data_IF_332128447918
#
_entry.id   IF_332128447918
#
_cell.length_a   1.000
_cell.length_b   1.000
_cell.length_c   1.000
_cell.angle_alpha   90.00
_cell.angle_beta   90.00
_cell.angle_gamma   90.00
#
_symmetry.space_group_name_H-M   'P 1'
#
loop_
_entity.id
_entity.type
_entity.pdbx_description
1 polymer ?
#
# COMPACT_ATOMS: atom_id res chain seq x y z
N UNK A 1 -79.70 -36.55 -29.17
CA UNK A 1 -78.55 -36.91 -28.15
C UNK A 1 -76.76 -36.26 -28.11
N UNK A 2 -76.93 -35.60 -27.80
CA UNK A 2 -75.18 -34.48 -27.54
C UNK A 2 -74.48 -34.42 -26.52
N UNK A 3 -73.63 -35.17 -25.88
CA UNK A 3 -72.78 -34.86 -24.75
C UNK A 3 -71.56 -33.98 -25.14
N UNK A 4 -71.72 -32.89 -24.57
CA UNK A 4 -71.25 -32.28 -24.12
C UNK A 4 -69.95 -31.91 -22.98
N UNK A 5 -68.54 -32.39 -23.82
CA UNK A 5 -67.28 -32.61 -22.80
C UNK A 5 -66.59 -31.28 -22.36
N UNK A 6 -66.84 -30.92 -20.85
CA UNK A 6 -66.78 -29.77 -20.12
C UNK A 6 -64.81 -30.22 -19.99
N UNK A 7 -64.24 -29.47 -20.53
CA UNK A 7 -62.46 -29.67 -20.75
C UNK A 7 -62.33 -28.47 -19.57
N UNK A 8 -61.91 -28.85 -18.05
CA UNK A 8 -61.34 -27.61 -17.06
C UNK A 8 -60.21 -27.95 -16.90
N UNK A 9 -59.81 -26.43 -17.87
CA UNK A 9 -58.40 -26.29 -18.01
C UNK A 9 -57.73 -26.09 -16.68
N UNK A 10 -56.84 -26.61 -15.50
CA UNK A 10 -56.03 -25.96 -14.26
C UNK A 10 -54.96 -25.15 -15.10
N UNK A 11 -55.61 -23.94 -14.51
CA UNK A 11 -54.58 -23.02 -14.26
C UNK A 11 -53.12 -23.16 -13.20
N UNK A 12 -51.94 -23.55 -13.82
CA UNK A 12 -50.49 -23.75 -12.88
C UNK A 12 -50.46 -22.14 -12.88
N UNK A 13 -50.51 -21.83 -11.52
CA UNK A 13 -50.27 -20.55 -11.40
C UNK A 13 -48.48 -21.09 -11.02
N UNK A 14 -47.65 -20.50 -11.92
CA UNK A 14 -46.47 -20.52 -11.19
C UNK A 14 -46.18 -19.38 -10.24
N UNK A 15 -45.72 -19.74 -9.41
CA UNK A 15 -45.30 -19.11 -8.18
C UNK A 15 -43.88 -18.11 -8.19
N UNK A 16 -43.49 -16.97 -8.32
CA UNK A 16 -42.83 -16.70 -8.71
C UNK A 16 -41.61 -17.01 -7.25
N UNK A 17 -40.42 -17.03 -7.08
CA UNK A 17 -39.28 -17.03 -6.56
C UNK A 17 -39.70 -16.01 -5.20
N UNK A 18 -39.86 -16.27 -4.12
CA UNK A 18 -39.68 -15.30 -3.18
C UNK A 18 -38.35 -14.28 -2.86
N UNK A 19 -38.48 -13.44 -3.14
CA UNK A 19 -36.80 -12.43 -3.08
C UNK A 19 -36.16 -12.75 -2.16
N UNK A 20 -35.03 -13.27 -2.48
CA UNK A 20 -33.84 -13.93 -1.84
C UNK A 20 -33.55 -12.59 -1.01
N UNK A 21 -33.85 -12.50 0.32
CA UNK A 21 -33.26 -11.73 0.98
C UNK A 21 -31.61 -11.71 0.93
N UNK A 22 -30.97 -10.82 0.16
CA UNK A 22 -29.91 -10.36 0.32
C UNK A 22 -29.49 -10.01 1.27
N UNK A 23 -28.83 -10.20 1.88
CA UNK A 23 -28.20 -9.71 3.17
C UNK A 23 -27.62 -8.04 2.47
N UNK A 24 -28.40 -6.92 3.17
CA UNK A 24 -28.43 -5.66 3.15
C UNK A 24 -26.84 -5.48 3.74
N UNK A 25 -25.63 -5.84 3.77
CA UNK A 25 -24.36 -5.24 4.15
C UNK A 25 -24.85 -3.27 4.43
N UNK A 26 -25.26 -3.31 5.98
CA UNK A 26 -25.57 -1.78 6.47
C UNK A 26 -23.89 -1.59 6.96
N UNK A 27 -23.32 -0.91 6.22
CA UNK A 27 -22.38 -0.14 5.97
C UNK A 27 -22.83 0.86 7.22
N UNK A 28 -22.57 0.98 8.37
CA UNK A 28 -22.73 1.59 9.57
C UNK A 28 -21.12 2.53 9.74
N UNK A 29 -20.55 3.09 8.27
CA UNK A 29 -20.09 4.16 8.35
C UNK A 29 -20.59 5.38 8.99
N UNK A 30 -19.65 5.78 9.99
CA UNK A 30 -19.76 7.26 11.08
C UNK A 30 -19.66 8.08 9.28
N UNK A 31 -20.52 9.50 9.67
CA UNK A 31 -20.28 10.17 8.66
C UNK A 31 -19.29 11.03 8.86
N UNK A 32 -18.22 11.54 7.85
CA UNK A 32 -17.38 12.74 7.89
C UNK A 32 -17.35 13.55 9.13
N UNK A 33 -18.47 14.10 9.07
CA UNK A 33 -19.20 15.11 9.78
C UNK A 33 -18.72 14.38 11.19
N UNK A 34 -19.19 13.59 11.85
CA UNK A 34 -19.25 13.17 13.31
C UNK A 34 -17.85 13.10 13.94
N UNK A 35 -16.74 12.44 12.34
CA UNK A 35 -15.42 13.06 13.06
C UNK A 35 -15.11 14.47 13.25
N UNK A 36 -15.30 15.67 12.88
CA UNK A 36 -15.09 16.88 12.32
C UNK A 36 -15.75 17.12 14.24
N UNK A 37 -16.80 17.10 14.47
CA UNK A 37 -17.69 17.30 15.40
C UNK A 37 -16.66 16.74 16.84
N UNK A 38 -16.19 15.48 16.70
CA UNK A 38 -15.51 14.97 17.83
C UNK A 38 -14.09 15.75 17.94
N UNK A 39 -13.35 15.89 17.23
CA UNK A 39 -12.42 16.68 16.89
C UNK A 39 -12.71 18.13 17.53
N UNK A 40 -13.58 19.01 17.07
CA UNK A 40 -14.16 19.89 17.75
C UNK A 40 -14.54 20.02 18.96
N UNK A 41 -15.11 18.78 19.39
CA UNK A 41 -15.42 18.96 21.26
C UNK A 41 -14.40 18.53 21.99
N UNK A 42 -13.27 17.72 21.37
CA UNK A 42 -11.68 17.75 22.05
C UNK A 42 -11.24 18.79 21.86
N UNK A 43 -10.99 19.73 20.87
CA UNK A 43 -10.67 21.22 21.10
C UNK A 43 -10.96 22.31 21.87
N UNK A 44 -12.50 21.98 21.94
CA UNK A 44 -13.68 23.10 22.90
C UNK A 44 -12.90 22.96 24.35
N UNK A 45 -13.08 21.61 24.75
CA UNK A 45 -12.64 21.34 25.91
C UNK A 45 -10.97 21.18 26.25
N UNK A 46 -10.50 21.40 25.86
CA UNK A 46 -8.86 21.45 25.85
C UNK A 46 -8.02 20.40 25.88
N UNK A 47 -8.47 18.93 25.61
CA UNK A 47 -8.46 18.05 25.68
C UNK A 47 -6.82 17.27 25.29
N UNK A 48 -6.12 16.43 26.01
CA UNK A 48 -5.18 15.97 26.39
C UNK A 48 -4.22 15.77 24.94
N UNK A 49 -2.88 15.60 24.79
CA UNK A 49 -2.05 15.57 23.88
C UNK A 49 -2.76 14.11 22.55
N UNK A 50 -3.04 12.94 23.74
CA UNK A 50 -3.36 11.73 23.11
C UNK A 50 -4.60 12.02 22.34
N UNK A 51 -5.29 12.38 22.88
CA UNK A 51 -7.17 12.48 22.85
C UNK A 51 -7.01 13.75 21.41
N UNK A 52 -6.40 14.74 21.06
CA UNK A 52 -6.38 15.20 20.07
C UNK A 52 -5.66 14.28 18.96
N UNK A 53 -4.71 14.19 19.15
CA UNK A 53 -4.24 12.86 18.29
C UNK A 53 -5.28 11.81 17.88
N UNK A 54 -5.36 11.60 18.67
CA UNK A 54 -6.87 9.99 18.69
C UNK A 54 -7.93 10.51 17.44
N UNK A 55 -8.08 11.80 18.28
CA UNK A 55 -9.78 12.38 17.33
C UNK A 55 -9.23 13.11 15.99
N UNK A 56 -7.78 13.89 15.96
CA UNK A 56 -7.23 14.16 14.44
C UNK A 56 -7.02 12.78 13.84
N UNK A 57 -6.69 11.90 14.24
CA UNK A 57 -6.24 10.80 13.07
C UNK A 57 -7.81 10.16 12.61
N UNK A 58 -8.74 9.97 13.81
CA UNK A 58 -9.96 9.44 12.91
C UNK A 58 -10.17 10.08 11.47
N UNK A 59 -10.68 11.56 12.02
CA UNK A 59 -10.74 12.47 11.17
C UNK A 59 -10.21 12.26 9.63
N UNK A 60 -8.69 12.04 9.91
CA UNK A 60 -8.00 12.06 8.51
C UNK A 60 -8.00 10.78 8.29
N UNK A 61 -8.14 9.75 8.47
CA UNK A 61 -8.32 8.55 7.81
C UNK A 61 -9.40 8.46 7.00
N UNK A 62 -10.78 9.52 7.84
CA UNK A 62 -12.09 9.29 7.59
C UNK A 62 -12.01 9.97 5.88
N UNK A 63 -10.97 11.34 6.01
CA UNK A 63 -10.67 11.82 4.58
C UNK A 63 -10.13 11.41 3.86
N UNK A 64 -8.87 10.81 4.12
CA UNK A 64 -8.25 9.77 3.38
C UNK A 64 -8.71 8.42 2.70
N UNK A 65 -10.14 8.03 3.16
CA UNK A 65 -10.88 7.39 2.36
C UNK A 65 -11.97 8.19 1.39
N UNK A 66 -11.99 9.17 2.35
CA UNK A 66 -12.85 9.78 0.81
C UNK A 66 -12.42 10.97 -0.61
N UNK A 67 -11.43 10.55 -0.27
CA UNK A 67 -10.24 11.33 -1.20
C UNK A 67 -9.66 13.11 -0.91
N UNK A 68 -10.04 13.31 0.50
CA UNK A 68 -9.94 15.09 0.34
C UNK A 68 -8.28 14.98 1.48
N UNK A 69 -7.55 14.75 0.38
CA UNK A 69 -6.14 14.61 1.19
C UNK A 69 -5.29 15.56 1.68
N UNK A 70 -5.87 16.70 1.05
CA UNK A 70 -5.19 18.18 1.67
C UNK A 70 -5.85 18.71 2.86
N UNK A 71 -6.90 18.02 3.02
CA UNK A 71 -7.67 18.83 4.06
C UNK A 71 -7.48 17.60 5.59
N UNK A 72 -7.43 16.29 4.98
CA UNK A 72 -6.73 15.53 5.88
C UNK A 72 -5.43 15.87 6.33
N UNK A 73 -4.64 16.07 5.75
CA UNK A 73 -3.26 16.47 5.83
C UNK A 73 -2.61 17.63 6.65
N UNK A 74 -4.44 18.94 6.16
CA UNK A 74 -4.05 20.04 7.01
C UNK A 74 -4.15 20.36 8.63
N UNK A 75 -5.57 19.05 8.99
CA UNK A 75 -5.55 18.80 9.66
C UNK A 75 -4.89 18.11 10.88
N UNK A 76 -4.14 16.91 10.14
CA UNK A 76 -2.85 16.33 10.91
C UNK A 76 -1.54 17.30 11.19
N UNK A 77 -1.43 18.53 10.18
CA UNK A 77 -0.53 19.72 10.66
C UNK A 77 -0.78 20.35 11.85
N UNK A 78 -2.37 20.49 11.63
CA UNK A 78 -2.66 21.41 12.80
C UNK A 78 -2.24 20.94 13.88
N UNK A 79 -2.81 19.50 14.46
CA UNK A 79 -2.56 18.60 15.63
C UNK A 79 -0.89 18.89 15.53
N UNK A 80 -0.39 18.87 14.79
CA UNK A 80 1.04 18.46 15.09
C UNK A 80 1.91 19.59 15.87
N UNK A 81 1.64 21.12 15.18
CA UNK A 81 1.50 22.03 15.28
C UNK A 81 1.50 22.76 17.51
N UNK A 82 -0.10 21.90 17.61
CA UNK A 82 -0.25 22.08 18.71
C UNK A 82 0.62 20.92 19.82
N UNK A 83 1.43 19.75 19.45
CA UNK A 83 1.56 18.61 20.29
C UNK A 83 2.59 18.31 19.94
N UNK A 84 3.62 18.84 18.90
CA UNK A 84 5.20 18.08 18.77
C UNK A 84 5.72 18.68 19.81
N UNK A 85 5.86 19.72 20.77
CA UNK A 85 6.88 20.26 21.97
C UNK A 85 5.90 19.12 23.19
N UNK A 86 5.21 18.16 22.91
CA UNK A 86 4.65 17.12 24.47
C UNK A 86 5.26 15.71 24.26
N UNK A 87 6.15 15.91 23.05
CA UNK A 87 6.86 14.46 22.46
C UNK A 87 7.35 13.20 23.66
N UNK A 88 7.84 14.56 24.46
CA UNK A 88 8.71 13.73 26.01
C UNK A 88 7.72 13.17 26.74
N UNK A 89 6.30 13.68 26.84
CA UNK A 89 5.37 12.66 27.40
C UNK A 89 3.99 11.70 26.68
N UNK A 90 3.96 12.38 25.87
CA UNK A 90 3.48 11.32 24.49
C UNK A 90 3.88 11.05 23.73
N UNK A 91 5.36 10.59 23.46
CA UNK A 91 5.81 9.94 21.94
C UNK A 91 5.14 9.20 21.74
N UNK A 92 4.19 8.79 21.28
CA UNK A 92 3.66 7.51 20.44
C UNK A 92 2.57 8.31 19.73
N UNK A 93 1.40 9.18 20.64
CA UNK A 93 0.61 10.21 19.70
C UNK A 93 1.09 11.13 18.74
N UNK A 94 2.45 11.58 19.58
CA UNK A 94 2.98 12.85 18.26
C UNK A 94 3.67 12.03 16.82
N UNK A 95 4.41 10.46 17.62
CA UNK A 95 4.89 9.78 16.15
C UNK A 95 3.82 9.45 15.22
N UNK A 96 2.76 8.48 16.02
CA UNK A 96 1.50 8.66 14.95
C UNK A 96 0.74 9.63 13.95
N UNK A 97 0.76 11.03 14.67
CA UNK A 97 0.55 12.49 14.11
C UNK A 97 1.59 12.23 12.75
N UNK A 98 3.03 12.21 13.06
CA UNK A 98 4.01 12.53 12.25
C UNK A 98 4.36 11.18 10.88
N UNK A 99 3.53 10.37 11.44
CA UNK A 99 3.37 8.99 10.31
C UNK A 99 2.25 9.10 9.55
N UNK A 100 1.20 9.84 10.05
CA UNK A 100 0.23 10.06 9.11
C UNK A 100 0.50 11.31 8.44
N UNK A 101 0.93 12.38 8.61
CA UNK A 101 1.77 13.61 8.02
C UNK A 101 2.30 12.88 7.08
N UNK A 102 3.26 12.08 7.05
CA UNK A 102 4.04 11.53 6.32
C UNK A 102 3.28 10.53 5.12
N UNK A 103 2.29 10.03 5.17
CA UNK A 103 1.23 9.03 4.34
C UNK A 103 0.66 9.97 3.58
N UNK A 104 -0.02 11.13 3.85
CA UNK A 104 -0.73 11.88 3.12
C UNK A 104 -0.13 13.19 2.60
N UNK A 105 1.41 13.42 3.14
CA UNK A 105 2.55 14.23 1.66
C UNK A 105 2.39 13.63 0.91
N UNK A 106 2.86 12.24 1.27
CA UNK A 106 3.52 10.91 0.14
C UNK A 106 2.48 11.19 -1.14
N UNK A 107 1.30 10.72 -1.13
CA UNK A 107 -0.36 10.51 -1.70
C UNK A 107 -0.48 12.62 -2.53
N UNK A 108 -0.06 13.25 -1.89
CA UNK A 108 -0.06 14.81 -2.58
C UNK A 108 1.31 14.92 -3.49
N UNK A 109 2.42 13.73 -3.18
CA UNK A 109 3.61 14.40 -3.60
C UNK A 109 4.52 15.08 -3.37
N UNK A 110 3.68 15.54 -1.77
CA UNK A 110 5.33 16.59 -1.15
C UNK A 110 6.38 15.93 -0.55
N UNK A 111 7.13 15.16 -1.24
CA UNK A 111 8.42 14.56 -0.81
C UNK A 111 9.42 14.87 0.40
N UNK A 112 9.33 16.50 0.10
CA UNK A 112 9.97 17.08 1.25
C UNK A 112 9.26 17.24 2.45
N UNK A 113 8.05 17.07 2.98
CA UNK A 113 7.48 17.77 4.09
C UNK A 113 7.35 16.47 4.81
N UNK A 114 7.14 14.76 3.66
CA UNK A 114 6.75 13.73 3.86
C UNK A 114 8.11 12.83 4.73
N UNK A 115 9.65 13.14 3.50
CA UNK A 115 10.99 12.98 4.57
C UNK A 115 10.75 13.62 5.70
N UNK A 116 10.94 14.99 5.93
CA UNK A 116 10.98 15.97 7.23
C UNK A 116 9.76 14.78 8.42
N UNK A 117 8.81 14.64 8.10
CA UNK A 117 7.85 13.76 8.80
C UNK A 117 8.69 12.91 9.27
N UNK A 118 8.83 12.16 8.18
CA UNK A 118 9.40 10.64 8.69
C UNK A 118 10.86 10.85 9.68
N UNK A 119 11.13 11.93 9.66
CA UNK A 119 12.53 12.11 10.63
C UNK A 119 11.90 12.49 12.30
N UNK A 120 10.90 13.26 11.96
CA UNK A 120 9.66 13.29 12.81
C UNK A 120 9.30 12.39 13.75
N UNK A 121 8.78 11.20 13.65
CA UNK A 121 8.80 9.93 13.95
C UNK A 121 9.80 9.66 14.58
N UNK A 122 10.96 9.17 14.07
CA UNK A 122 11.96 8.67 15.22
C UNK A 122 12.39 9.94 15.84
N UNK A 123 12.36 11.32 15.71
CA UNK A 123 12.55 12.46 17.16
C UNK A 123 11.94 12.11 18.38
N UNK A 124 10.53 12.66 17.82
CA UNK A 124 9.23 12.21 18.33
C UNK A 124 9.67 10.97 19.44
N UNK A 125 9.78 9.53 19.06
CA UNK A 125 10.04 8.71 19.83
C UNK A 125 11.17 8.46 21.05
N UNK A 126 12.60 8.84 20.11
CA UNK A 126 13.60 9.29 21.09
C UNK A 126 13.64 10.16 22.08
N UNK A 127 12.45 10.91 22.52
CA UNK A 127 11.96 12.07 23.59
C UNK A 127 11.71 11.11 24.96
N UNK A 128 10.67 10.29 24.63
CA UNK A 128 10.45 9.15 25.51
C UNK A 128 9.91 8.00 26.09
N UNK A 129 10.71 7.13 24.57
CA UNK A 129 10.69 5.52 24.68
C UNK A 129 12.33 4.88 24.85
N UNK A 130 12.98 4.35 24.98
CA UNK A 130 14.10 3.74 24.94
C UNK A 130 14.39 3.09 23.45
N UNK A 131 15.28 2.94 23.06
CA UNK A 131 16.48 3.29 21.88
C UNK A 131 16.04 1.79 21.33
N UNK A 132 15.67 0.45 22.29
CA UNK A 132 15.69 -0.51 22.73
C UNK A 132 14.31 -1.54 22.12
N UNK A 133 13.75 -0.25 22.39
CA UNK A 133 11.82 -0.25 21.96
C UNK A 133 11.64 -0.73 20.58
N UNK A 134 10.30 -1.83 19.89
CA UNK A 134 10.37 -1.83 18.66
C UNK A 134 9.96 -0.97 17.80
N UNK A 135 9.25 0.25 18.56
CA UNK A 135 8.53 1.18 18.04
C UNK A 135 10.09 1.90 16.97
N UNK A 136 11.24 2.14 17.72
CA UNK A 136 11.99 2.38 17.25
C UNK A 136 12.75 1.54 16.41
N UNK A 137 12.69 0.84 15.96
CA UNK A 137 13.29 -0.44 14.88
C UNK A 137 12.34 0.17 13.41
N UNK A 138 10.90 -0.18 13.83
CA UNK A 138 9.91 0.44 12.79
C UNK A 138 10.47 1.70 12.26
N UNK A 139 10.47 2.61 13.06
CA UNK A 139 10.15 3.91 12.67
C UNK A 139 11.46 3.73 11.98
N UNK A 140 12.87 3.55 12.21
CA UNK A 140 14.17 3.41 11.30
C UNK A 140 13.78 2.58 9.85
N UNK A 141 13.03 1.99 9.98
CA UNK A 141 12.77 0.91 8.72
C UNK A 141 12.18 1.99 7.89
N UNK A 142 11.09 2.58 8.34
CA UNK A 142 10.45 3.32 7.66
C UNK A 142 10.71 4.61 7.06
N UNK A 143 11.97 5.17 8.10
CA UNK A 143 12.68 6.54 7.55
C UNK A 143 13.35 5.71 6.30
N UNK A 144 14.42 4.50 6.44
CA UNK A 144 14.84 3.84 5.56
C UNK A 144 14.23 3.81 4.10
N UNK A 145 13.05 3.47 4.23
CA UNK A 145 12.51 3.44 2.69
C UNK A 145 12.28 5.09 2.30
N UNK A 146 11.71 5.64 3.14
CA UNK A 146 11.43 7.02 2.37
C UNK A 146 12.70 7.68 1.63
N UNK A 147 13.84 7.67 2.64
CA UNK A 147 15.27 7.75 2.18
C UNK A 147 15.61 7.32 1.24
N UNK A 148 15.33 6.03 1.18
CA UNK A 148 15.50 5.31 -0.61
C UNK A 148 15.20 6.03 -2.03
N UNK A 149 13.22 5.89 -1.72
CA UNK A 149 12.95 6.69 -2.35
C UNK A 149 12.76 7.67 -2.46
N UNK A 150 13.39 8.82 -1.91
CA UNK A 150 13.80 10.07 -2.26
C UNK A 150 14.84 10.43 -2.69
N UNK A 151 15.77 8.76 -3.07
CA UNK A 151 16.79 8.99 -3.77
C UNK A 151 17.79 9.29 -2.92
N UNK A 152 18.03 9.20 -1.89
CA UNK A 152 19.01 9.20 -0.85
C UNK A 152 19.60 8.13 -0.39
N UNK A 153 20.13 7.09 -1.44
CA UNK A 153 20.89 6.04 -0.78
C UNK A 153 21.55 5.81 0.50
N UNK A 154 22.38 6.83 0.60
CA UNK A 154 23.22 7.36 1.83
C UNK A 154 22.43 7.46 2.78
N UNK A 155 21.84 7.54 3.31
CA UNK A 155 20.99 8.41 4.14
C UNK A 155 20.43 6.90 4.57
N UNK A 156 19.48 5.92 4.08
CA UNK A 156 19.03 4.93 3.61
C UNK A 156 20.03 4.02 4.58
N UNK A 157 21.22 3.88 3.61
CA UNK A 157 22.22 2.64 4.58
C UNK A 157 22.46 3.07 5.95
N UNK A 158 22.73 4.63 6.20
CA UNK A 158 23.55 5.21 7.62
C UNK A 158 22.48 4.11 8.67
N UNK A 159 20.92 4.53 8.52
CA UNK A 159 19.87 4.61 9.27
C UNK A 159 19.76 2.34 9.34
N UNK A 160 20.31 2.22 8.28
CA UNK A 160 20.03 0.77 8.74
C UNK A 160 21.09 0.02 9.17
N UNK A 161 21.96 0.83 9.09
CA UNK A 161 23.30 -0.05 10.09
C UNK A 161 23.45 0.32 10.92
N UNK A 162 22.76 1.87 11.51
CA UNK A 162 22.26 1.96 13.19
C UNK A 162 21.18 1.02 13.43
N UNK A 163 20.54 0.95 12.79
CA UNK A 163 19.46 -0.54 12.76
C UNK A 163 19.80 -1.40 13.54
N UNK A 164 20.71 -2.20 12.86
CA UNK A 164 21.81 -3.64 12.64
C UNK A 164 22.64 -3.63 14.15
N UNK A 165 22.82 -2.29 14.57
CA UNK A 165 23.92 -2.13 15.74
C UNK A 165 23.52 -2.11 16.90
N UNK A 166 21.96 -1.11 17.20
CA UNK A 166 21.08 -1.34 17.86
C UNK A 166 20.53 -2.63 18.35
N UNK A 167 19.97 -3.18 17.46
CA UNK A 167 18.84 -4.49 17.40
C UNK A 167 20.01 -5.89 17.80
N UNK A 168 21.15 -5.89 17.61
CA UNK A 168 21.83 -7.17 18.10
C UNK A 168 22.55 -6.36 19.22
N UNK A 169 22.89 -4.90 19.48
CA UNK A 169 22.93 -4.95 21.33
C UNK A 169 21.66 -5.35 21.98
N UNK A 170 20.58 -5.35 21.21
CA UNK A 170 19.31 -5.54 22.25
C UNK A 170 19.11 -6.98 22.11
N UNK A 171 19.90 -7.96 21.37
CA UNK A 171 19.96 -9.45 21.48
C UNK A 171 18.43 -9.53 20.18
N UNK A 172 17.97 -8.76 19.59
CA UNK A 172 17.00 -8.97 18.21
C UNK A 172 17.47 -9.21 16.48
N UNK A 173 17.90 -10.02 16.73
CA UNK A 173 18.91 -10.74 15.89
C UNK A 173 17.88 -11.19 14.52
N UNK A 174 16.27 -11.36 14.55
CA UNK A 174 15.31 -10.86 13.95
C UNK A 174 15.77 -9.74 13.14
N UNK A 175 14.95 -8.44 13.95
CA UNK A 175 15.10 -7.47 13.33
C UNK A 175 16.67 -6.57 12.72
N UNK A 176 18.01 -7.18 13.20
CA UNK A 176 19.19 -7.32 12.35
C UNK A 176 19.01 -7.94 10.93
N UNK A 177 18.46 -8.83 10.73
CA UNK A 177 18.47 -9.72 9.75
C UNK A 177 17.80 -9.19 9.12
N UNK A 178 16.51 -8.23 9.27
CA UNK A 178 15.21 -7.85 8.40
C UNK A 178 16.22 -6.70 7.85
N UNK A 179 16.93 -5.62 8.94
CA UNK A 179 17.62 -4.74 8.22
C UNK A 179 18.37 -4.92 7.79
N UNK A 180 19.28 -5.90 7.42
CA UNK A 180 20.49 -6.55 6.34
C UNK A 180 19.72 -6.72 5.34
N UNK A 181 18.97 -7.52 5.09
CA UNK A 181 18.17 -7.67 4.06
C UNK A 181 17.89 -6.53 2.97
N UNK A 182 16.72 -5.39 3.82
CA UNK A 182 16.78 -4.28 3.36
C UNK A 182 17.54 -3.83 2.67
N UNK A 183 18.84 -3.58 3.34
CA UNK A 183 20.01 -3.22 2.90
C UNK A 183 19.94 -3.60 1.81
N UNK A 184 20.67 -4.96 1.61
CA UNK A 184 20.99 -5.67 0.09
C UNK A 184 19.87 -5.50 -0.93
N UNK A 185 18.84 -5.33 -0.47
CA UNK A 185 18.13 -4.95 -1.40
C UNK A 185 18.07 -3.50 -2.06
N UNK A 186 18.03 -2.84 -1.15
CA UNK A 186 18.33 -1.17 -2.07
C UNK A 186 19.87 -1.13 -2.40
N UNK A 187 20.90 -1.97 -1.67
CA UNK A 187 22.34 -1.78 -2.95
C UNK A 187 22.03 -2.07 -4.20
N UNK A 188 20.93 -3.30 -4.24
CA UNK A 188 21.01 -4.28 -5.59
C UNK A 188 20.27 -3.34 -6.18
N UNK A 189 19.46 -2.06 -6.40
CA UNK A 189 18.81 -1.03 -6.57
C UNK A 189 19.30 -0.06 -6.88
N UNK A 190 20.19 0.37 -6.14
CA UNK A 190 21.00 2.08 -6.40
C UNK A 190 22.46 1.51 -7.07
N UNK A 191 22.93 0.38 -6.51
CA UNK A 191 24.47 0.14 -7.38
C UNK A 191 24.37 -1.63 -7.58
N UNK A 192 23.68 -1.65 -9.09
CA UNK A 192 23.54 -3.35 -9.51
C UNK A 192 25.12 -3.62 -9.78
N UNK A 193 26.05 -3.13 -9.64
CA UNK A 193 27.37 -3.70 -9.78
C UNK A 193 28.23 -4.26 -8.56
N UNK A 194 26.99 -4.11 -7.33
CA UNK A 194 27.93 -4.41 -6.15
C UNK A 194 27.83 -5.93 -5.96
N UNK A 195 28.64 -6.63 -4.58
CA UNK A 195 28.01 -7.58 -4.30
C UNK A 195 27.13 -8.02 -3.58
N UNK A 196 26.23 -7.27 -3.38
CA UNK A 196 24.77 -7.01 -2.59
C UNK A 196 24.31 -8.80 -3.08
N UNK A 197 23.97 -8.90 -4.91
CA UNK A 197 23.92 -10.26 -4.63
C UNK A 197 24.61 -11.02 -5.16
N UNK A 198 25.52 -11.34 -4.81
CA UNK A 198 26.75 -12.76 -4.26
C UNK A 198 25.93 -12.99 -2.61
N UNK A 199 26.25 -11.82 -2.22
CA UNK A 199 25.63 -11.88 -0.72
C UNK A 199 24.51 -13.30 -0.45
N UNK A 200 23.65 -12.20 -1.38
CA UNK A 200 22.20 -12.95 -0.79
C UNK A 200 22.07 -14.48 -1.83
N UNK A 201 23.04 -14.74 -2.53
CA UNK A 201 23.43 -15.57 -2.82
C UNK A 201 24.03 -17.07 -1.84
N UNK A 202 25.05 -16.50 -0.91
CA UNK A 202 25.31 -17.04 0.15
C UNK A 202 24.38 -17.31 1.12
N UNK A 203 23.77 -16.25 1.58
CA UNK A 203 22.93 -16.42 2.79
C UNK A 203 21.76 -17.54 2.41
N UNK A 204 21.17 -18.05 1.19
CA UNK A 204 20.48 -19.12 0.60
C UNK A 204 20.95 -19.71 0.85
N UNK A 205 22.01 -20.23 1.23
CA UNK A 205 22.60 -21.63 1.50
C UNK A 205 22.79 -22.09 3.00
N UNK A 206 22.58 -20.61 3.90
CA UNK A 206 22.49 -20.89 5.18
C UNK A 206 21.92 -22.10 5.91
N UNK A 207 21.70 -22.77 6.65
CA UNK A 207 21.37 -24.21 6.88
C UNK A 207 20.63 -24.05 8.78
N UNK A 208 21.49 -23.36 9.59
CA UNK A 208 20.89 -23.61 10.86
C UNK A 208 19.63 -22.87 11.21
N UNK A 209 19.38 -23.46 11.84
CA UNK A 209 17.59 -23.17 12.35
C UNK A 209 17.36 -21.44 12.65
N UNK A 210 18.42 -20.55 13.49
CA UNK A 210 18.75 -19.71 13.40
C UNK A 210 18.90 -19.14 12.28
N UNK A 211 19.45 -19.14 11.41
CA UNK A 211 19.51 -18.42 10.17
C UNK A 211 18.52 -18.79 8.58
N UNK A 212 17.48 -19.61 9.41
CA UNK A 212 16.29 -19.60 8.62
C UNK A 212 15.16 -18.70 7.83
N UNK A 213 15.45 -16.83 9.29
CA UNK A 213 14.62 -16.30 8.53
C UNK A 213 15.38 -15.66 7.38
N UNK A 214 17.22 -15.55 7.47
CA UNK A 214 17.88 -14.69 6.74
C UNK A 214 17.94 -15.16 5.23
N UNK A 215 17.59 -17.19 5.59
CA UNK A 215 17.64 -17.57 4.16
C UNK A 215 16.57 -17.17 3.37
N UNK A 216 15.45 -17.52 4.02
CA UNK A 216 14.18 -17.65 3.35
C UNK A 216 14.41 -16.01 2.54
N UNK A 217 14.46 -15.44 3.51
CA UNK A 217 14.56 -13.39 3.36
C UNK A 217 15.52 -13.15 1.74
N UNK A 218 16.61 -14.36 2.11
CA UNK A 218 17.47 -13.92 0.59
C UNK A 218 16.97 -14.65 -0.09
N UNK A 219 16.37 -15.36 -0.07
CA UNK A 219 15.70 -16.56 -1.43
C UNK A 219 14.56 -15.82 -2.17
N UNK A 220 13.42 -14.99 -1.22
CA UNK A 220 12.92 -13.64 -1.43
C UNK A 220 13.26 -12.42 -2.21
N UNK A 221 14.16 -12.59 -1.89
CA UNK A 221 14.76 -11.48 -2.64
C UNK A 221 15.35 -11.59 -4.08
N UNK A 222 16.11 -12.53 -3.92
CA UNK A 222 17.01 -13.26 -5.53
C UNK A 222 15.36 -13.65 -6.36
N UNK A 223 14.18 -13.80 -5.92
CA UNK A 223 13.35 -14.53 -6.59
C UNK A 223 12.53 -13.19 -6.94
N UNK A 224 12.88 -12.05 -6.56
CA UNK A 224 12.47 -10.50 -7.05
C UNK A 224 13.19 -10.35 -8.30
N UNK A 225 14.49 -10.77 -7.92
CA UNK A 225 15.78 -9.79 -8.83
C UNK A 225 15.52 -11.24 -10.09
N UNK A 226 15.42 -12.26 -10.05
CA UNK A 226 15.41 -13.20 -10.91
C UNK A 226 13.91 -12.88 -11.76
N UNK A 227 12.92 -12.64 -11.39
CA UNK A 227 12.00 -11.64 -12.04
C UNK A 227 11.72 -10.54 -12.84
N UNK A 228 12.67 -9.63 -11.78
CA UNK A 228 12.82 -8.22 -13.03
C UNK A 228 13.76 -8.85 -13.87
N UNK A 229 14.84 -9.89 -14.19
CA UNK A 229 15.87 -10.15 -15.44
C UNK A 229 15.37 -11.16 -15.85
N UNK A 230 13.76 -11.15 -16.17
CA UNK A 230 13.09 -11.80 -16.88
C UNK A 230 13.48 -13.56 -16.62
N UNK A 231 13.79 -13.97 -15.71
CA UNK A 231 14.31 -15.42 -15.36
C UNK A 231 12.90 -15.86 -14.38
N UNK A 232 12.19 -15.91 -14.95
CA UNK A 232 11.24 -16.57 -14.19
C UNK A 232 11.34 -18.39 -13.48
N UNK A 233 11.59 -19.27 -14.37
CA UNK A 233 11.95 -20.88 -13.74
C UNK A 233 12.93 -20.64 -12.28
N UNK A 234 13.99 -19.38 -12.70
CA UNK A 234 14.89 -19.61 -11.68
C UNK A 234 13.94 -18.96 -10.25
N UNK A 235 13.62 -18.22 -10.19
CA UNK A 235 12.42 -18.01 -9.80
C UNK A 235 11.38 -18.29 -9.50
N UNK A 236 10.64 -19.08 -9.16
CA UNK A 236 10.35 -20.29 -9.39
C UNK A 236 10.75 -21.02 -8.26
N UNK A 237 11.76 -21.76 -8.86
CA UNK A 237 12.47 -22.75 -8.15
C UNK A 237 13.12 -22.43 -6.85
N UNK A 238 12.99 -21.16 -6.52
CA UNK A 238 13.45 -20.52 -4.97
C UNK A 238 11.73 -20.45 -3.84
N UNK A 239 11.12 -20.07 -4.80
CA UNK A 239 10.04 -20.02 -4.28
C UNK A 239 9.03 -21.50 -4.06
N UNK A 240 8.84 -22.13 -4.36
CA UNK A 240 8.71 -23.77 -4.14
C UNK A 240 9.72 -24.13 -3.54
N UNK A 241 11.29 -24.05 -3.08
CA UNK A 241 11.74 -24.59 -2.05
C UNK A 241 11.32 -23.67 -0.65
N UNK A 242 11.11 -22.39 -1.16
CA UNK A 242 10.15 -21.76 0.83
C UNK A 242 8.91 -22.23 1.40
N UNK A 243 8.37 -22.63 -0.08
CA UNK A 243 6.76 -23.07 0.17
C UNK A 243 6.70 -24.52 0.84
N UNK A 244 7.84 -25.59 0.37
CA UNK A 244 7.86 -26.33 1.08
C UNK A 244 8.48 -26.54 2.54
N UNK A 245 9.38 -25.47 2.41
CA UNK A 245 10.08 -24.79 4.22
C UNK A 245 8.65 -24.25 5.34
N UNK A 246 7.64 -23.68 4.38
CA UNK A 246 6.80 -22.59 4.73
C UNK A 246 5.33 -23.22 4.91
N UNK A 247 5.01 -24.70 4.76
CA UNK A 247 3.74 -25.26 5.33
C UNK A 247 3.24 -25.12 6.39
N UNK A 248 3.48 -25.05 7.37
CA UNK A 248 3.59 -24.86 8.93
C UNK A 248 3.01 -23.87 9.62
N UNK A 249 3.39 -22.90 8.95
CA UNK A 249 2.63 -21.14 9.53
C UNK A 249 1.72 -20.56 8.52
N UNK A 250 0.20 -20.26 8.96
CA UNK A 250 -0.78 -19.73 8.62
C UNK A 250 -0.80 -18.07 9.10
N UNK A 251 0.60 -17.61 8.43
CA UNK A 251 0.64 -16.27 8.76
C UNK A 251 0.85 -15.81 6.97
N UNK A 252 -0.03 -14.23 7.25
CA UNK A 252 -0.13 -13.36 6.02
C UNK A 252 0.57 -13.57 4.79
N UNK A 253 -0.19 -13.80 3.96
CA UNK A 253 0.17 -13.70 2.70
C UNK A 253 1.12 -12.83 1.93
N UNK A 254 2.14 -13.30 1.39
CA UNK A 254 3.37 -12.43 0.89
C UNK A 254 2.91 -12.78 -0.29
N UNK A 255 3.02 -11.30 -1.15
CA UNK A 255 3.08 -10.39 -2.27
C UNK A 255 4.70 -11.48 -2.77
N UNK A 256 4.50 -12.15 -3.96
CA UNK A 256 5.97 -13.18 -4.63
C UNK A 256 6.50 -12.50 -5.08
N UNK A 257 5.56 -11.88 -6.12
CA UNK A 257 6.18 -11.37 -7.78
C UNK A 257 5.01 -10.70 -8.19
N UNK A 258 5.10 -9.47 -8.92
CA UNK A 258 4.16 -8.69 -9.52
C UNK A 258 5.04 -8.10 -11.08
N UNK A 259 4.21 -8.40 -12.21
CA UNK A 259 4.73 -7.50 -13.33
C UNK A 259 4.65 -6.07 -13.26
N UNK A 260 5.79 -6.22 -13.98
CA UNK A 260 6.22 -4.23 -13.96
C UNK A 260 5.58 -3.48 -15.00
N UNK A 261 4.79 -2.62 -14.64
CA UNK A 261 4.36 -1.67 -14.76
C UNK A 261 4.66 -0.03 -15.36
N UNK A 262 4.53 -0.30 -16.60
CA UNK A 262 4.85 1.62 -16.77
C UNK A 262 3.61 2.09 -17.03
N UNK A 263 3.36 3.58 -16.54
CA UNK A 263 2.70 4.52 -16.23
C UNK A 263 2.90 4.93 -17.65
N UNK A 264 1.80 5.32 -18.18
CA UNK A 264 1.73 6.23 -19.20
C UNK A 264 1.92 7.38 -19.24
N UNK A 265 3.15 8.10 -18.88
CA UNK A 265 2.99 9.61 -18.73
C UNK A 265 3.05 10.18 -20.42
N UNK A 266 2.23 10.43 -20.97
CA UNK A 266 2.96 11.01 -21.82
C UNK A 266 3.06 12.01 -21.82
N UNK A 267 4.70 12.10 -22.39
CA UNK A 267 5.54 12.97 -22.60
C UNK A 267 4.91 14.71 -23.19
N UNK A 268 4.65 15.54 -23.51
CA UNK A 268 4.35 16.41 -23.91
C UNK A 268 4.89 16.75 -24.87
N UNK A 269 6.25 16.64 -25.10
CA UNK A 269 7.59 16.82 -25.75
C UNK A 269 8.18 15.70 -26.77
N UNK A 270 7.08 14.24 -26.53
CA UNK A 270 7.41 13.39 -27.18
C UNK A 270 6.81 13.38 -28.78
N UNK A 271 7.67 14.77 -29.23
CA UNK A 271 6.88 15.03 -30.73
C UNK A 271 7.37 13.90 -31.66
N UNK A 272 8.03 12.84 -31.23
CA UNK A 272 8.25 11.91 -32.38
C UNK A 272 7.21 11.14 -32.55
N UNK A 273 6.27 10.63 -31.40
CA UNK A 273 5.21 9.49 -31.58
C UNK A 273 3.77 10.26 -32.74
N UNK A 274 3.68 10.85 -32.50
CA UNK A 274 2.46 11.32 -33.52
C UNK A 274 3.06 11.88 -34.97
N UNK A 275 2.95 11.37 -35.89
CA UNK A 275 3.51 11.19 -37.18
C UNK A 275 3.49 13.08 -37.92
N UNK A 276 3.96 13.96 -37.72
CA UNK A 276 4.39 14.85 -37.44
C UNK A 276 3.22 15.84 -37.87
N UNK A 277 2.23 15.68 -36.67
CA UNK A 277 0.93 16.86 -36.22
C UNK A 277 1.38 17.55 -34.72
N UNK A 278 1.64 18.49 -35.10
CA UNK A 278 2.06 19.79 -33.98
C UNK A 278 0.63 19.74 -32.91
N UNK A 279 1.08 19.54 -31.75
CA UNK A 279 0.28 19.48 -30.69
C UNK A 279 -0.24 20.90 -30.31
N UNK A 280 -1.53 20.90 -30.10
CA UNK A 280 -2.12 22.13 -30.12
C UNK A 280 -1.58 23.05 -28.78
N UNK A 281 -1.27 24.07 -28.90
CA UNK A 281 -0.50 25.07 -27.12
C UNK A 281 -1.92 24.62 -26.03
N UNK A 282 -2.69 24.80 -26.48
CA UNK A 282 -3.89 24.62 -25.26
C UNK A 282 -3.41 23.31 -24.57
N UNK A 283 -3.69 21.51 -25.48
CA UNK A 283 -3.28 20.60 -24.87
C UNK A 283 -1.93 20.46 -23.87
N UNK A 284 -1.14 21.28 -24.13
CA UNK A 284 0.25 21.67 -23.38
C UNK A 284 -0.26 22.10 -21.76
N UNK A 285 -0.78 23.11 -21.70
CA UNK A 285 -1.65 23.75 -20.76
C UNK A 285 -2.44 23.43 -19.78
N UNK A 286 -3.38 22.86 -20.15
CA UNK A 286 -4.17 21.42 -19.73
C UNK A 286 -3.70 20.17 -19.33
N UNK A 287 -2.66 19.63 -19.59
CA UNK A 287 -1.65 19.05 -18.99
C UNK A 287 -0.39 19.70 -17.76
N UNK A 288 -0.50 20.59 -17.74
CA UNK A 288 0.43 21.48 -16.75
C UNK A 288 -0.39 21.35 -15.69
N UNK A 289 -1.72 21.73 -15.84
CA UNK A 289 -2.77 21.61 -14.52
C UNK A 289 -3.49 20.30 -14.36
N UNK A 290 -2.55 19.17 -14.83
CA UNK A 290 -3.58 17.45 -14.25
C UNK A 290 -3.60 17.84 -12.79
N UNK A 291 -4.48 17.67 -12.26
CA UNK A 291 -5.00 17.73 -10.73
C UNK A 291 -4.68 16.35 -9.80
N UNK A 292 -3.64 15.90 -9.73
CA UNK A 292 -2.86 14.69 -9.51
C UNK A 292 -3.83 14.33 -8.08
N UNK A 293 -4.01 15.25 -7.55
CA UNK A 293 -4.57 14.83 -6.05
C UNK A 293 -6.02 13.94 -5.87
N UNK A 294 -6.88 14.15 -7.50
CA UNK A 294 -8.09 13.40 -7.24
C UNK A 294 -8.10 12.21 -8.16
N UNK A 295 -7.13 11.74 -8.23
CA UNK A 295 -6.80 10.26 -9.04
C UNK A 295 -6.23 9.25 -8.15
N UNK A 296 -7.38 8.69 -7.77
CA UNK A 296 -7.27 7.46 -7.02
C UNK A 296 -8.21 6.26 -7.37
N UNK A 297 -7.86 4.90 -7.07
CA UNK A 297 -8.91 3.88 -7.39
C UNK A 297 -8.75 2.93 -5.96
N UNK A 298 -9.69 2.41 -5.42
CA UNK A 298 -9.72 1.40 -4.57
C UNK A 298 -9.76 0.16 -5.32
N UNK A 299 -9.43 -0.87 -5.55
CA UNK A 299 -9.20 -2.29 -5.73
C UNK A 299 -9.64 -3.45 -5.10
N UNK A 300 -10.42 -4.10 -5.07
CA UNK A 300 -10.88 -5.31 -4.82
C UNK A 300 -10.45 -6.41 -5.34
N UNK A 301 -9.94 -7.50 -5.02
CA UNK A 301 -9.26 -8.77 -5.16
C UNK A 301 -8.89 -10.13 -4.00
N UNK A 302 -9.40 -10.99 -4.77
CA UNK A 302 -9.39 -12.44 -3.85
C UNK A 302 -7.72 -12.66 -3.84
N UNK A 303 -7.11 -13.71 -3.21
CA UNK A 303 -5.99 -14.22 -3.30
C UNK A 303 -6.56 -16.04 -3.45
N UNK A 304 -6.22 -16.39 -4.44
CA UNK A 304 -7.16 -18.01 -4.39
C UNK A 304 -5.48 -19.42 -3.22
N UNK A 305 -6.01 -19.91 -3.43
CA UNK A 305 -5.48 -20.82 -2.15
C UNK A 305 -3.89 -21.01 -2.77
N UNK A 306 -3.54 -21.48 -4.16
CA UNK A 306 -2.53 -21.55 -4.84
C UNK A 306 -1.51 -20.13 -5.22
N UNK A 307 -2.31 -18.97 -4.16
CA UNK A 307 -1.56 -17.56 -4.66
C UNK A 307 -1.61 -16.35 -5.59
N UNK A 308 -2.63 -17.20 -6.46
CA UNK A 308 -2.86 -16.14 -7.77
C UNK A 308 -4.57 -15.05 -7.35
N UNK A 309 -4.28 -14.63 -8.17
CA UNK A 309 -4.75 -13.07 -7.75
C UNK A 309 -6.57 -13.37 -9.07
N UNK A 310 -7.48 -13.23 -8.02
CA UNK A 310 -9.17 -13.77 -9.09
C UNK A 310 -10.26 -12.61 -8.73
N UNK A 311 -10.87 -12.20 -9.10
CA UNK A 311 -11.95 -11.42 -8.93
C UNK A 311 -11.70 -9.95 -8.78
N UNK A 312 -10.91 -9.67 -10.13
CA UNK A 312 -10.20 -7.96 -9.25
C UNK A 312 -11.21 -6.98 -10.11
N UNK A 313 -11.33 -6.11 -9.37
CA UNK A 313 -12.65 -5.19 -9.31
C UNK A 313 -12.12 -3.80 -8.89
N UNK A 314 -12.54 -2.41 -9.44
CA UNK A 314 -12.68 -1.31 -8.89
C UNK A 314 -13.78 -1.48 -8.28
N UNK A 315 -13.75 -1.04 -6.77
CA UNK A 315 -14.52 -1.13 -5.92
C UNK A 315 -15.36 0.72 -6.01
N UNK A 316 -13.99 1.29 -5.97
CA UNK A 316 -14.39 3.14 -5.65
C UNK A 316 -13.02 3.45 -6.58
N UNK A 317 -13.55 5.10 -6.91
CA UNK A 317 -12.76 5.75 -7.61
C UNK A 317 -13.02 7.24 -7.76
N UNK A 318 -11.79 8.16 -8.21
CA UNK A 318 -12.66 9.54 -8.16
C UNK A 318 -12.77 10.01 -9.97
N UNK A 319 -13.37 8.66 -10.24
CA UNK A 319 -14.28 9.16 -11.77
C UNK A 319 -12.63 9.33 -13.18
N UNK A 320 -11.95 9.46 -12.91
CA UNK A 320 -10.46 9.64 -13.59
C UNK A 320 -9.54 8.23 -13.09
N UNK A 321 -9.82 7.02 -14.17
CA UNK A 321 -9.21 5.86 -13.33
C UNK A 321 -8.61 5.37 -14.61
N UNK A 322 -8.36 5.87 -16.32
CA UNK A 322 -8.01 5.84 -17.35
C UNK A 322 -6.51 5.19 -17.10
N UNK A 323 -5.88 5.66 -16.41
CA UNK A 323 -4.29 5.85 -15.92
C UNK A 323 -3.94 4.48 -15.56
N UNK A 324 -5.28 3.54 -14.98
CA UNK A 324 -4.99 2.76 -14.17
C UNK A 324 -4.70 1.52 -14.50
N UNK A 325 -5.30 1.23 -15.88
CA UNK A 325 -4.94 0.08 -17.23
C UNK A 325 -3.87 -1.13 -16.58
N UNK A 326 -2.90 -0.17 -16.88
CA UNK A 326 -1.41 -0.99 -16.38
C UNK A 326 -1.25 -1.54 -15.61
N UNK A 327 -1.74 -0.40 -14.49
CA UNK A 327 -1.12 -1.18 -12.83
C UNK A 327 -2.29 -2.58 -12.39
N UNK A 328 -3.46 -2.12 -13.23
CA UNK A 328 -4.58 -3.55 -12.76
C UNK A 328 -4.38 -4.91 -13.62
N UNK A 329 -3.76 -4.63 -14.79
CA UNK A 329 -3.26 -5.83 -15.57
C UNK A 329 -2.26 -6.39 -14.96
N UNK A 330 -1.42 -5.53 -13.95
CA UNK A 330 -0.06 -5.69 -13.64
C UNK A 330 -0.56 -6.47 -11.55
N UNK A 331 -1.58 -6.05 -11.17
CA UNK A 331 -2.18 -6.61 -10.20
C UNK A 331 -3.06 -8.20 -10.56
N UNK A 332 -3.47 -8.38 -11.80
CA UNK A 332 -3.73 -9.53 -12.44
C UNK A 332 -2.86 -10.46 -12.20
N UNK A 333 -1.31 -10.18 -12.39
CA UNK A 333 -0.21 -11.15 -12.90
C UNK A 333 0.15 -11.01 -11.70
N UNK A 334 0.08 -10.84 -10.22
CA UNK A 334 0.26 -10.87 -8.99
C UNK A 334 0.53 -12.25 -8.48
N UNK A 335 1.61 -12.82 -8.24
CA UNK A 335 1.98 -13.93 -7.83
C UNK A 335 1.97 -13.96 -5.70
N UNK A 336 1.03 -14.57 -5.08
CA UNK A 336 1.15 -14.72 -3.44
C UNK A 336 1.81 -16.30 -3.05
N UNK A 337 2.22 -15.82 -1.97
CA UNK A 337 2.36 -17.55 -0.94
C UNK A 337 0.95 -18.19 -0.64
N UNK A 338 0.94 -19.30 -1.50
CA UNK A 338 -0.11 -20.45 -1.19
C UNK A 338 -0.74 -20.08 0.31
N UNK A 339 -1.49 -20.49 0.60
CA UNK A 339 -2.24 -20.68 1.90
C UNK A 339 -3.63 -21.82 1.90
N UNK A 340 -3.71 -21.99 3.08
CA UNK A 340 -5.23 -22.99 2.87
C UNK A 340 -6.11 -22.67 2.45
N UNK A 341 -6.69 -20.74 2.49
CA UNK A 341 -8.21 -20.24 2.24
C UNK A 341 -7.43 -19.05 1.52
N UNK A 342 -8.79 -18.73 0.88
CA UNK A 342 -8.90 -17.24 -0.19
C UNK A 342 -8.82 -16.48 0.72
N UNK A 343 -7.60 -15.68 0.52
CA UNK A 343 -7.82 -14.04 0.81
C UNK A 343 -8.27 -12.70 0.04
N UNK A 344 -9.04 -11.82 1.02
CA UNK A 344 -9.82 -11.59 0.41
C UNK A 344 -8.47 -9.73 0.50
N UNK A 345 -8.34 -8.60 -0.65
CA UNK A 345 -7.48 -7.57 -0.29
C UNK A 345 -8.61 -6.69 -0.92
N UNK A 346 -8.36 -5.39 -0.43
CA UNK A 346 -8.52 -4.38 -0.82
C UNK A 346 -7.42 -3.01 -0.57
N UNK A 347 -7.02 -2.51 -1.75
CA UNK A 347 -6.01 -1.70 -2.03
C UNK A 347 -6.50 -0.13 -2.72
N UNK A 348 -5.50 0.93 -1.66
CA UNK A 348 -5.64 2.09 -2.45
C UNK A 348 -4.59 1.81 -3.20
N UNK A 349 -5.16 2.99 -4.65
CA UNK A 349 -3.83 3.42 -5.52
C UNK A 349 -3.91 5.03 -5.87
N UNK A 350 -2.90 5.81 -5.61
CA UNK A 350 -3.43 7.19 -5.71
C UNK A 350 -2.09 7.69 -6.64
N UNK A 351 -2.37 8.10 -7.86
CA UNK A 351 -1.48 8.68 -8.78
C UNK A 351 -1.25 9.63 -8.57
N UNK A 352 0.13 10.17 -8.75
CA UNK A 352 0.30 11.15 -7.71
C UNK A 352 2.03 11.72 -8.56
N UNK A 353 2.37 12.85 -8.42
CA UNK A 353 4.10 13.13 -9.05
C UNK A 353 4.47 14.21 -7.88
N UNK A 354 6.15 14.28 -7.69
CA UNK A 354 6.72 14.67 -6.60
C UNK A 354 6.98 15.90 -7.32
N UNK A 355 6.80 17.01 -6.32
CA UNK A 355 6.80 18.74 -6.60
C UNK A 355 8.95 18.72 -6.63
N UNK A 356 9.04 19.20 -7.71
CA UNK A 356 10.52 19.10 -8.03
C UNK A 356 11.01 20.88 -7.52
N UNK A 357 12.12 21.30 -7.59
CA UNK A 357 12.43 22.75 -7.71
C UNK A 357 13.13 22.99 -8.98
N UNK A 358 12.70 24.24 -9.68
CA UNK A 358 13.13 24.22 -11.01
C UNK A 358 14.24 25.19 -10.90
N UNK A 359 15.41 24.81 -11.49
CA UNK A 359 16.36 26.12 -11.53
C UNK A 359 16.10 27.32 -12.09
N UNK A 360 16.81 28.35 -11.39
CA UNK A 360 16.45 29.47 -11.15
C UNK A 360 15.10 30.11 -10.82
N UNK A 361 14.58 29.36 -10.58
CA UNK A 361 13.25 29.49 -9.66
C UNK A 361 12.45 28.62 -8.04
N UNK A 362 12.18 29.83 -7.46
CA UNK A 362 11.78 29.33 -5.66
C UNK A 362 10.18 28.58 -5.71
N UNK A 363 9.81 28.75 -6.97
CA UNK A 363 8.22 27.92 -7.47
C UNK A 363 8.63 26.42 -7.36
N UNK A 364 7.83 25.66 -6.70
CA UNK A 364 7.81 24.22 -6.98
C UNK A 364 6.94 24.13 -7.97
N UNK A 365 7.72 22.99 -9.00
CA UNK A 365 6.74 22.59 -9.73
C UNK A 365 6.35 21.12 -9.70
N UNK A 366 5.25 20.41 -10.15
CA UNK A 366 4.91 18.67 -10.61
C UNK A 366 5.81 18.26 -11.54
N UNK A 367 6.49 17.44 -10.81
CA UNK A 367 7.40 16.46 -11.92
C UNK A 367 6.36 15.48 -12.93
N UNK A 368 7.58 15.65 -14.25
CA UNK A 368 6.67 14.74 -14.99
C UNK A 368 6.78 13.36 -14.65
N UNK A 369 7.47 12.65 -13.51
CA UNK A 369 7.73 11.85 -13.49
C UNK A 369 6.40 11.13 -12.33
N UNK A 370 5.75 10.79 -13.16
CA UNK A 370 4.53 10.23 -12.42
C UNK A 370 5.09 8.92 -11.23
N UNK A 371 3.59 8.63 -10.02
CA UNK A 371 4.02 7.58 -9.45
C UNK A 371 2.99 6.79 -8.78
N UNK A 372 2.21 5.64 -8.68
CA UNK A 372 1.01 5.57 -8.00
C UNK A 372 1.81 4.89 -6.53
N UNK A 373 1.32 5.73 -5.64
CA UNK A 373 1.70 5.52 -4.04
C UNK A 373 0.61 4.14 -3.54
N UNK A 374 0.52 3.28 -2.94
CA UNK A 374 -0.09 2.42 -2.34
C UNK A 374 -0.09 1.99 -0.93
N UNK A 375 -1.58 1.96 -0.43
CA UNK A 375 -1.66 1.66 0.70
C UNK A 375 -2.98 0.18 1.05
N UNK A 376 -2.72 -0.55 1.84
CA UNK A 376 -3.25 -1.66 2.07
C UNK A 376 -4.60 -1.26 3.02
N UNK A 377 -5.39 -1.26 2.60
CA UNK A 377 -7.30 -0.98 3.36
C UNK A 377 -8.15 -2.23 3.79
N UNK A 378 -6.79 -3.30 3.69
CA UNK A 378 -8.12 -4.62 4.22
C UNK A 378 -8.33 -4.91 5.39
N UNK A 379 -7.52 -4.00 6.35
CA UNK A 379 -7.84 -4.50 7.29
C UNK A 379 -9.46 -3.38 8.14
N UNK A 380 -9.54 -2.49 7.58
CA UNK A 380 -10.38 -1.48 7.72
C UNK A 380 -12.05 -2.16 7.23
N UNK A 381 -11.63 -2.94 6.42
CA UNK A 381 -13.36 -3.37 6.19
C UNK A 381 -13.83 -5.12 6.40
N UNK A 382 -14.84 -5.86 6.75
CA UNK A 382 -14.87 -7.07 6.84
C UNK A 382 -14.84 -7.57 5.59
N UNK A 383 -14.25 -9.07 5.08
CA UNK A 383 -14.22 -9.28 3.74
C UNK A 383 -15.68 -9.49 2.89
N UNK A 384 -15.65 -9.27 2.03
CA UNK A 384 -17.56 -9.47 1.42
C UNK A 384 -17.89 -10.69 1.15
N UNK A 385 -18.72 -11.63 1.38
CA UNK A 385 -18.75 -13.09 1.25
C UNK A 385 -18.29 -13.40 -0.11
N UNK A 386 -17.38 -14.88 0.24
CA UNK A 386 -16.93 -15.23 -1.18
C UNK A 386 -18.37 -15.08 -1.98
N UNK A 387 -18.16 -15.39 -3.64
CA UNK A 387 -19.34 -15.93 -4.45
C UNK A 387 -19.47 -17.68 -3.69
N UNK A 388 -20.44 -18.22 -3.61
CA UNK A 388 -20.74 -19.41 -3.58
C UNK A 388 -20.67 -20.37 -4.69
N UNK A 389 -19.63 -21.38 -4.08
CA UNK A 389 -18.86 -22.52 -5.32
C UNK A 389 -19.80 -23.00 -6.08
N UNK A 390 -20.05 -22.82 -7.23
CA UNK A 390 -20.76 -23.21 -8.49
C UNK A 390 -21.03 -24.67 -8.36
N UNK A 391 -21.80 -25.19 -7.00
CA UNK A 391 -22.08 -26.67 -7.22
C UNK A 391 -21.93 -27.46 -8.45
N UNK A 392 -21.09 -27.97 -9.31
CA UNK A 392 -21.36 -29.11 -10.04
C UNK A 392 -21.81 -30.31 -10.12
N UNK A 393 -23.03 -30.05 -10.47
CA UNK A 393 -24.29 -31.40 -9.95
C UNK A 393 -24.43 -31.98 -11.28
N UNK A 394 -23.44 -33.14 -11.12
CA UNK A 394 -22.85 -34.14 -12.11
C UNK A 394 -24.41 -34.76 -11.73
N UNK A 395 -24.64 -34.84 -12.56
CA UNK A 395 -26.18 -35.73 -12.73
C UNK A 395 -25.47 -36.91 -13.27
N UNK A 396 -25.17 -38.14 -12.58
CA UNK A 396 -25.86 -39.52 -13.37
C UNK A 396 -26.99 -40.04 -13.96
#
# INVERSE_FOLDING_TARGET
MFYALLLSAAALAQQAPAPTDQPTIVVTGQRLQDYRDALARCLARHCPPNEDADATLALAEALFLNGDYHEGRDAVAASLRRNRNQARAYPEPVSDLYRAHTRLSRHLGQDIDARRSAYGILSALQEGIPQEDYRHFTARLELSEYLMLGGNYNGARRELNDLIRIARAAGREDVATLAELRMLWFQNIAQPESDARAQLLRMTRETAPAQRMRSTGAKLLLARIYRREGRAADADALLAEIGRSSAASGAHRRLISAPNYVLQVQDPNDINDNNGESIPTANVLSRMSDNFEDKWIDVGFWITPDGHVSDLEIVRDSNENGWADPLLESIRGRVYSAAAEPTYRLERYTYTAPYERVTGTNIPRRSRRARVEYLDLTQNEPPPVPPAAASSSHRE
#
